data_IF_795742224821
#
_entry.id   IF_795742224821
#
_cell.length_a   1.000
_cell.length_b   1.000
_cell.length_c   1.000
_cell.angle_alpha   90.00
_cell.angle_beta   90.00
_cell.angle_gamma   90.00
#
_symmetry.space_group_name_H-M   'P 1'
#
loop_
_entity.id
_entity.type
_entity.pdbx_description
1 polymer ?
#
# COMPACT_ATOMS: atom_id res chain seq x y z
N UNK A 1 -27.93 -26.75 22.19
CA UNK A 1 -27.57 -25.91 20.85
C UNK A 1 -26.74 -25.13 21.21
N UNK A 2 -25.47 -24.95 21.67
CA UNK A 2 -23.92 -24.21 21.32
C UNK A 2 -24.26 -23.55 20.19
N UNK A 3 -25.33 -21.98 19.94
CA UNK A 3 -24.82 -21.20 18.84
C UNK A 3 -23.06 -20.79 19.21
N UNK A 4 -22.40 -20.97 18.31
CA UNK A 4 -21.71 -20.29 17.74
C UNK A 4 -21.49 -19.47 16.42
N UNK A 5 -22.14 -18.78 16.70
CA UNK A 5 -22.05 -17.39 15.71
C UNK A 5 -20.99 -16.58 16.16
N UNK A 6 -19.67 -16.61 15.86
CA UNK A 6 -18.99 -15.45 15.51
C UNK A 6 -18.53 -15.66 14.51
N UNK A 7 -18.70 -14.74 13.03
CA UNK A 7 -18.11 -15.53 11.69
C UNK A 7 -16.55 -14.97 12.33
N UNK A 8 -16.07 -15.74 11.61
CA UNK A 8 -14.70 -15.43 11.63
C UNK A 8 -14.32 -14.78 10.35
N UNK A 9 -14.57 -13.56 10.50
CA UNK A 9 -13.31 -12.14 9.76
C UNK A 9 -11.98 -12.42 9.22
N UNK A 10 -11.78 -12.47 8.08
CA UNK A 10 -10.19 -12.50 8.26
C UNK A 10 -9.54 -11.11 9.82
N UNK A 11 -8.86 -11.89 10.01
CA UNK A 11 -8.08 -11.23 11.82
C UNK A 11 -8.02 -9.85 10.70
N UNK A 12 -8.08 -8.67 11.58
CA UNK A 12 -6.91 -7.70 11.19
C UNK A 12 -5.39 -7.89 10.92
N UNK A 13 -5.18 -8.74 11.98
CA UNK A 13 -3.92 -9.10 11.42
C UNK A 13 -3.67 -9.71 9.95
N UNK A 14 -4.16 -10.57 9.60
CA UNK A 14 -4.09 -10.74 7.99
C UNK A 14 -4.28 -10.33 7.12
N UNK A 15 -5.28 -8.81 7.51
CA UNK A 15 -5.52 -7.74 6.80
C UNK A 15 -4.12 -7.06 6.38
N UNK A 16 -4.03 -6.08 7.48
CA UNK A 16 -2.07 -5.61 7.73
C UNK A 16 -1.48 -6.88 7.30
N UNK A 17 -1.00 -7.74 7.10
CA UNK A 17 0.07 -8.18 6.77
C UNK A 17 0.08 -8.07 4.62
N UNK A 18 -1.38 -8.66 4.07
CA UNK A 18 -1.55 -8.36 3.03
C UNK A 18 -1.17 -6.87 2.52
N UNK A 19 -1.54 -5.93 3.58
CA UNK A 19 -1.65 -4.37 2.88
C UNK A 19 -0.23 -3.81 2.93
N UNK A 20 0.76 -4.68 3.86
CA UNK A 20 2.20 -4.57 4.21
C UNK A 20 2.99 -5.02 3.01
N UNK A 21 2.21 -6.54 2.64
CA UNK A 21 3.03 -7.34 1.10
C UNK A 21 3.31 -6.26 0.36
N UNK A 22 1.97 -5.93 0.15
CA UNK A 22 1.03 -4.71 -1.15
C UNK A 22 2.28 -3.73 -1.23
N UNK A 23 2.40 -2.87 -0.24
CA UNK A 23 3.28 -2.01 -0.18
C UNK A 23 4.89 -2.17 -0.32
N UNK A 24 5.07 -3.57 0.52
CA UNK A 24 6.62 -3.76 -0.03
C UNK A 24 6.99 -4.04 -1.56
N UNK A 25 5.88 -4.73 -2.32
CA UNK A 25 5.54 -5.06 -3.69
C UNK A 25 6.09 -3.75 -4.18
N UNK A 26 5.13 -3.04 -4.19
CA UNK A 26 4.89 -1.72 -4.78
C UNK A 26 5.93 -0.69 -4.69
N UNK A 27 6.78 -0.63 -3.75
CA UNK A 27 7.89 0.10 -3.13
C UNK A 27 9.23 -0.37 -4.33
N UNK A 28 8.99 -1.93 -4.08
CA UNK A 28 10.12 -2.73 -4.98
C UNK A 28 9.79 -2.10 -6.50
N UNK A 29 8.50 -2.18 -6.89
CA UNK A 29 8.10 -1.67 -8.17
C UNK A 29 8.58 0.20 -8.58
N UNK A 30 8.69 0.72 -7.92
CA UNK A 30 8.91 2.37 -7.77
C UNK A 30 10.30 2.13 -7.80
N UNK A 31 11.37 1.39 -7.07
CA UNK A 31 13.17 1.61 -7.05
C UNK A 31 13.18 0.65 -8.33
N UNK A 32 12.83 -0.11 -8.77
CA UNK A 32 12.99 -0.47 -10.25
C UNK A 32 12.53 0.45 -10.98
N UNK A 33 11.96 0.97 -11.73
CA UNK A 33 11.35 2.12 -11.93
C UNK A 33 12.56 3.31 -12.15
N UNK A 34 12.75 3.59 -10.90
CA UNK A 34 13.81 4.47 -10.58
C UNK A 34 15.45 4.30 -11.06
N UNK A 35 15.33 2.76 -11.24
CA UNK A 35 16.87 2.69 -11.65
C UNK A 35 16.95 2.03 -13.23
N UNK A 36 15.79 1.28 -13.61
CA UNK A 36 16.21 0.91 -14.84
C UNK A 36 16.08 2.04 -15.90
N UNK A 37 14.51 2.45 -15.38
CA UNK A 37 13.89 3.86 -15.80
C UNK A 37 13.58 3.56 -18.03
N UNK A 38 13.52 2.05 -18.41
CA UNK A 38 13.05 1.75 -19.37
C UNK A 38 11.65 1.99 -19.88
N UNK A 39 10.55 2.14 -19.42
CA UNK A 39 9.40 2.28 -19.91
C UNK A 39 8.23 2.45 -18.54
N UNK A 40 8.18 4.16 -18.04
CA UNK A 40 7.33 4.57 -17.08
C UNK A 40 6.16 4.58 -16.95
N UNK A 41 5.54 4.55 -18.31
CA UNK A 41 4.27 3.72 -18.68
C UNK A 41 3.95 2.79 -18.27
N UNK A 42 4.50 1.77 -18.54
CA UNK A 42 3.98 0.41 -18.11
C UNK A 42 4.10 0.74 -16.60
N UNK A 43 5.23 0.67 -16.15
CA UNK A 43 5.89 0.58 -14.55
C UNK A 43 4.84 1.76 -14.05
N UNK A 44 4.09 2.80 -14.08
CA UNK A 44 2.67 3.51 -13.58
C UNK A 44 1.60 2.86 -13.79
N UNK A 45 1.48 2.14 -14.82
CA UNK A 45 -0.27 0.98 -14.78
C UNK A 45 0.43 0.28 -13.83
N UNK A 46 1.20 -0.95 -13.50
CA UNK A 46 1.61 -1.26 -12.63
C UNK A 46 1.25 -0.82 -11.56
N UNK A 47 1.67 0.26 -10.95
CA UNK A 47 1.84 0.72 -9.87
C UNK A 47 0.42 1.27 -9.59
N UNK A 48 -0.39 1.52 -10.08
CA UNK A 48 -1.64 1.90 -10.15
C UNK A 48 -2.54 0.86 -9.60
N UNK A 49 -2.41 -0.57 -10.32
CA UNK A 49 -3.55 -1.19 -10.19
C UNK A 49 -2.91 -2.20 -8.61
N UNK A 50 -1.45 -1.96 -8.30
CA UNK A 50 -1.26 -1.85 -6.49
C UNK A 50 -1.56 -1.07 -5.84
N UNK A 51 -1.58 0.40 -5.90
CA UNK A 51 -2.21 1.28 -5.29
C UNK A 51 -4.07 0.76 -5.04
N UNK A 52 -4.38 0.36 -5.94
CA UNK A 52 -6.25 0.01 -6.11
C UNK A 52 -6.47 -1.05 -5.81
N UNK A 53 -5.48 -2.07 -5.40
CA UNK A 53 -5.58 -3.66 -4.58
C UNK A 53 -5.47 -2.95 -2.73
N UNK A 54 -4.20 -2.11 -2.68
CA UNK A 54 -4.02 -1.40 -0.91
C UNK A 54 -5.61 -0.78 -0.63
N UNK A 55 -5.76 -0.22 -1.88
CA UNK A 55 -7.08 0.79 -1.79
C UNK A 55 -8.12 0.12 -0.94
N UNK A 56 -8.81 -1.44 -1.54
CA UNK A 56 -9.21 -2.67 -1.18
C UNK A 56 -9.30 -2.92 -0.05
N UNK A 57 -7.70 -3.21 -0.17
CA UNK A 57 -7.56 -4.05 1.43
C UNK A 57 -7.88 -2.52 2.96
N UNK A 58 -7.65 -1.24 2.43
CA UNK A 58 -7.65 -0.37 3.13
C UNK A 58 -9.16 -0.53 3.55
N UNK A 59 -10.41 -0.36 2.52
CA UNK A 59 -11.52 -0.46 2.61
C UNK A 59 -11.72 -1.80 3.13
N UNK A 60 -11.12 -2.87 3.32
CA UNK A 60 -11.78 -4.25 4.02
C UNK A 60 -11.58 -4.24 5.72
N UNK A 61 -10.32 -3.12 5.79
CA UNK A 61 -10.06 -2.80 7.51
C UNK A 61 -11.06 -2.07 8.31
N UNK A 62 -11.30 -0.92 6.94
CA UNK A 62 -12.69 -0.01 7.99
C UNK A 62 -14.01 -0.66 8.00
N UNK A 63 -14.11 -1.24 6.84
CA UNK A 63 -15.61 -2.19 7.12
C UNK A 63 -15.58 -3.17 8.11
N UNK A 64 -14.04 -3.91 8.61
CA UNK A 64 -13.88 -4.91 9.47
C UNK A 64 -13.95 -4.09 11.22
N UNK A 65 -13.52 -2.57 10.67
CA UNK A 65 -13.56 -2.21 12.12
C UNK A 65 -15.01 -1.32 12.74
N UNK A 66 -16.02 -1.17 11.55
CA UNK A 66 -17.04 -0.69 11.41
C UNK A 66 -17.86 -1.83 12.04
N UNK A 67 -17.81 -2.34 11.75
CA UNK A 67 -19.01 -4.16 12.30
C UNK A 67 -18.38 -5.01 13.03
N UNK A 68 -16.75 -4.80 13.82
CA UNK A 68 -16.82 -5.42 14.91
C UNK A 68 -16.74 -4.83 15.94
N UNK A 69 -17.43 -5.05 17.43
CA UNK A 69 -17.62 -4.95 18.45
C UNK A 69 -16.51 -4.95 19.19
N UNK A 70 -15.55 -6.20 19.25
CA UNK A 70 -14.31 -6.21 20.31
C UNK A 70 -12.84 -6.27 19.08
N UNK A 71 -12.36 -5.31 19.14
CA UNK A 71 -11.19 -5.29 18.61
C UNK A 71 -9.95 -5.52 19.42
N UNK A 72 -8.92 -6.20 18.66
CA UNK A 72 -7.88 -7.05 19.17
C UNK A 72 -6.85 -6.16 19.92
N UNK A 73 -6.99 -5.12 19.32
CA UNK A 73 -5.92 -3.80 19.51
C UNK A 73 -6.77 -2.36 19.53
N UNK A 74 -6.50 -1.73 19.80
CA UNK A 74 -7.14 0.59 20.12
C UNK A 74 -7.95 0.37 18.89
N UNK A 75 -8.85 0.45 18.90
CA UNK A 75 -9.82 1.07 17.46
C UNK A 75 -8.75 2.36 16.64
N UNK A 76 -8.59 3.31 17.33
CA UNK A 76 -8.43 4.03 16.89
C UNK A 76 -7.00 4.41 16.18
N UNK A 77 -5.93 3.09 16.76
CA UNK A 77 -4.70 2.39 16.63
C UNK A 77 -4.83 1.96 14.94
N UNK A 78 -5.76 0.61 15.28
CA UNK A 78 -5.88 0.19 13.61
C UNK A 78 -6.55 1.09 12.60
N UNK A 79 -7.19 2.06 12.64
CA UNK A 79 -7.58 3.50 11.51
C UNK A 79 -6.81 3.70 11.57
N UNK A 80 -5.56 4.18 12.54
CA UNK A 80 -4.62 5.13 12.10
C UNK A 80 -3.39 4.24 11.29
N UNK A 81 -2.79 3.46 12.04
CA UNK A 81 -2.33 2.44 11.13
C UNK A 81 -2.25 1.54 9.24
N UNK A 82 -4.07 1.88 9.40
CA UNK A 82 -4.55 1.13 7.67
C UNK A 82 -4.29 2.46 6.90
N UNK A 83 -4.58 3.69 7.23
CA UNK A 83 -4.75 4.75 6.68
C UNK A 83 -2.95 5.42 6.86
N UNK A 84 -2.23 5.39 7.47
CA UNK A 84 -0.88 5.54 7.49
C UNK A 84 -0.10 4.28 6.16
N UNK A 85 -0.37 3.42 5.85
CA UNK A 85 -0.18 2.24 4.59
C UNK A 85 -0.73 3.09 3.74
N UNK A 86 -1.91 3.33 3.45
CA UNK A 86 -2.47 3.55 2.27
C UNK A 86 -1.78 5.63 2.09
N UNK A 87 -1.60 6.32 2.90
CA UNK A 87 -0.96 7.67 2.33
C UNK A 87 0.65 6.99 1.82
N UNK A 88 1.35 6.11 2.22
CA UNK A 88 2.60 5.76 1.61
C UNK A 88 2.32 5.24 0.05
N UNK A 89 1.23 4.45 0.02
CA UNK A 89 1.14 3.37 -1.34
C UNK A 89 0.87 4.58 -2.02
N UNK A 90 -0.48 5.73 -1.75
CA UNK A 90 -0.60 6.92 -2.58
C UNK A 90 0.68 7.94 -3.17
N UNK A 91 1.46 7.66 -2.16
CA UNK A 91 2.79 8.47 -2.48
C UNK A 91 3.83 7.92 -3.21
N UNK A 92 3.40 6.65 -3.39
CA UNK A 92 4.27 5.64 -4.26
C UNK A 92 3.53 6.15 -6.09
N UNK A 93 2.34 5.96 -5.52
CA UNK A 93 1.26 6.07 -7.26
C UNK A 93 1.57 7.63 -7.63
N UNK A 94 1.74 8.34 -6.56
CA UNK A 94 1.72 10.28 -7.08
C UNK A 94 2.94 10.42 -7.67
N UNK A 95 3.96 9.74 -7.64
CA UNK A 95 5.32 10.07 -7.78
C UNK A 95 5.41 9.21 -9.59
N UNK A 96 4.94 8.12 -9.46
CA UNK A 96 4.63 7.70 -11.09
C UNK A 96 3.98 8.47 -12.11
N UNK A 97 3.21 8.67 -11.25
CA UNK A 97 1.78 9.61 -12.03
C UNK A 97 2.64 10.77 -12.55
N UNK A 98 3.52 11.42 -11.59
CA UNK A 98 4.28 12.37 -12.06
C UNK A 98 5.45 12.50 -12.89
N UNK A 99 5.95 11.14 -12.77
CA UNK A 99 7.12 10.92 -13.49
C UNK A 99 6.91 11.07 -15.05
N UNK A 100 5.65 10.22 -15.20
CA UNK A 100 4.70 10.19 -16.97
C UNK A 100 4.33 11.52 -17.43
N UNK A 101 3.71 12.25 -16.40
CA UNK A 101 3.01 13.47 -16.55
C UNK A 101 3.79 14.24 -17.13
N UNK A 102 4.61 14.52 -15.99
CA UNK A 102 5.91 15.48 -16.65
C UNK A 102 7.17 15.15 -17.89
N UNK A 103 7.05 13.86 -18.34
CA UNK A 103 7.75 13.15 -18.96
C UNK A 103 9.00 13.26 -18.84
N UNK A 104 9.56 13.28 -17.66
CA UNK A 104 10.72 12.42 -17.19
C UNK A 104 11.19 11.77 -18.48
N UNK A 105 12.76 12.64 -18.32
CA UNK A 105 13.53 11.77 -19.43
C UNK A 105 14.53 10.72 -18.47
N UNK A 106 14.77 10.61 -17.72
CA UNK A 106 15.27 10.78 -16.64
C UNK A 106 15.33 10.68 -15.02
N UNK A 107 15.35 10.02 -14.27
CA UNK A 107 15.19 10.44 -12.74
C UNK A 107 16.47 10.83 -12.10
N UNK A 108 16.60 11.70 -11.17
CA UNK A 108 17.62 12.33 -10.08
C UNK A 108 18.41 11.09 -9.62
N UNK A 109 19.01 10.87 -9.26
CA UNK A 109 19.82 10.07 -8.75
C UNK A 109 19.52 10.17 -7.12
N UNK A 110 19.05 11.25 -6.23
CA UNK A 110 18.37 11.29 -5.19
C UNK A 110 16.97 10.75 -4.80
N UNK A 111 16.27 10.73 -6.21
CA UNK A 111 14.77 9.73 -6.36
C UNK A 111 14.88 8.40 -6.06
N UNK A 112 16.29 7.79 -6.52
CA UNK A 112 16.72 6.27 -6.35
C UNK A 112 16.73 6.36 -4.83
N UNK A 113 17.72 6.92 -4.22
CA UNK A 113 18.29 6.95 -2.72
C UNK A 113 17.01 6.83 -1.55
N UNK A 114 15.99 7.56 -1.85
CA UNK A 114 14.90 7.77 -1.43
C UNK A 114 13.95 6.64 -1.87
N UNK A 115 13.62 5.98 -2.77
CA UNK A 115 13.50 4.79 -3.13
C UNK A 115 14.25 3.42 -2.26
N UNK A 116 14.91 3.75 -2.16
CA UNK A 116 16.19 2.37 -1.51
C UNK A 116 15.43 2.53 -0.03
N UNK A 117 15.58 3.77 0.53
CA UNK A 117 14.94 3.98 1.99
C UNK A 117 13.59 3.09 2.26
N UNK A 118 12.66 3.71 1.20
CA UNK A 118 11.22 3.26 1.40
C UNK A 118 11.08 1.91 0.90
N UNK A 119 11.94 1.22 0.06
CA UNK A 119 11.92 -0.34 -0.14
C UNK A 119 12.50 -0.84 1.10
N UNK A 120 13.66 -0.48 1.58
CA UNK A 120 13.89 -0.94 2.89
C UNK A 120 13.18 -1.06 3.91
N UNK A 121 12.32 0.37 4.41
CA UNK A 121 11.53 0.08 4.94
C UNK A 121 10.44 -0.96 5.15
N UNK A 122 9.82 -0.60 4.19
CA UNK A 122 9.28 -1.94 3.69
C UNK A 122 9.03 -2.82 4.21
#
# INVERSE_FOLDING_TARGET
MRLRVIPRSEGFYDLFERAAANLADTAGLLLKLLTDFQDPEAAHAEIRQREHEGDEITHQIMRALNTTFVTPFDREDIHRLASLIDDILDGIEAVADLLVLHQIEQPLPEMRQQAEVLASAA
#
